data_IF_311434295252
#
_entry.id   IF_311434295252
#
_cell.length_a   1.000
_cell.length_b   1.000
_cell.length_c   1.000
_cell.angle_alpha   90.00
_cell.angle_beta   90.00
_cell.angle_gamma   90.00
#
_symmetry.space_group_name_H-M   'P 1'
#
loop_
_entity.id
_entity.type
_entity.pdbx_description
1 polymer ?
#
# COMPACT_ATOMS: atom_id res chain seq x y z
N UNK A 1 15.97 13.59 27.44
CA UNK A 1 14.21 14.78 27.91
C UNK A 1 13.42 14.00 27.35
N UNK A 2 12.73 13.16 27.94
CA UNK A 2 12.23 11.69 27.70
C UNK A 2 10.88 12.31 26.80
N UNK A 3 10.68 12.38 26.01
CA UNK A 3 9.04 13.04 25.34
C UNK A 3 8.43 11.60 24.83
N UNK A 4 7.54 11.26 25.44
CA UNK A 4 6.54 10.23 24.73
C UNK A 4 5.82 10.62 23.75
N UNK A 5 5.93 9.56 23.16
CA UNK A 5 5.34 9.57 21.61
C UNK A 5 3.64 9.61 22.00
N UNK A 6 2.98 10.94 21.20
CA UNK A 6 1.88 10.85 21.14
C UNK A 6 1.56 10.53 19.92
N UNK A 7 2.27 10.11 18.57
CA UNK A 7 1.54 9.26 18.18
C UNK A 7 1.08 8.06 17.92
N UNK A 8 1.69 6.62 18.19
CA UNK A 8 1.11 5.74 18.91
C UNK A 8 -0.43 5.53 19.98
N UNK A 9 -1.15 6.65 20.36
CA UNK A 9 -2.64 6.73 20.80
C UNK A 9 -3.41 7.59 19.72
N UNK A 10 -2.95 7.98 19.00
CA UNK A 10 -3.50 8.37 17.90
C UNK A 10 -4.17 7.03 16.61
N UNK A 11 -3.17 6.49 16.54
CA UNK A 11 -3.20 4.81 15.80
C UNK A 11 -4.25 4.43 16.18
N UNK A 12 -4.44 3.83 17.67
CA UNK A 12 -5.61 3.22 18.37
C UNK A 12 -6.38 3.47 18.43
N UNK A 13 -6.61 5.41 17.91
CA UNK A 13 -7.76 5.98 18.20
C UNK A 13 -8.81 5.63 16.86
N UNK A 14 -7.83 5.84 15.59
CA UNK A 14 -8.16 6.08 13.94
C UNK A 14 -8.90 4.68 13.87
N UNK A 15 -7.65 3.44 14.39
CA UNK A 15 -8.26 2.12 14.39
C UNK A 15 -9.78 1.54 15.15
N UNK A 16 -10.04 2.33 15.94
CA UNK A 16 -11.15 1.88 17.00
C UNK A 16 -11.96 2.17 16.27
N UNK A 17 -11.86 3.56 15.76
CA UNK A 17 -13.17 4.76 15.04
C UNK A 17 -13.69 3.92 13.85
N UNK A 18 -12.95 3.07 13.13
CA UNK A 18 -12.79 2.72 11.80
C UNK A 18 -13.59 1.28 12.11
N UNK A 19 -13.29 0.72 13.13
CA UNK A 19 -13.27 -1.01 13.64
C UNK A 19 -14.88 -0.68 14.52
N UNK A 20 -15.40 0.68 14.92
CA UNK A 20 -16.87 0.32 15.77
C UNK A 20 -18.06 0.76 14.37
N UNK A 21 -17.53 1.24 13.44
CA UNK A 21 -18.51 1.94 11.83
C UNK A 21 -19.34 0.42 11.96
N UNK A 22 -20.13 0.51 12.38
CA UNK A 22 -21.62 -0.86 12.06
C UNK A 22 -21.73 -0.35 10.34
N UNK A 23 -21.69 -1.94 10.06
CA UNK A 23 -21.94 -1.72 8.48
C UNK A 23 -24.10 -1.49 8.30
N UNK A 24 -23.84 -0.22 7.57
CA UNK A 24 -25.38 0.12 7.10
C UNK A 24 -25.38 -0.50 6.70
N UNK A 25 -27.04 -1.06 6.55
CA UNK A 25 -27.92 -1.57 5.77
C UNK A 25 -28.16 -1.50 4.24
N UNK A 26 -27.39 -2.40 3.66
CA UNK A 26 -27.46 -1.96 2.57
C UNK A 26 -28.98 -2.09 1.78
N UNK A 27 -29.31 -0.77 1.05
CA UNK A 27 -30.58 -0.67 0.19
C UNK A 27 -30.64 -1.18 -0.84
N UNK A 28 -31.92 -2.30 -1.33
CA UNK A 28 -31.71 -3.16 -2.33
C UNK A 28 -32.95 -2.10 -2.94
N UNK A 29 -31.70 -2.10 -4.55
CA UNK A 29 -32.85 -1.63 -5.50
C UNK A 29 -33.54 -2.26 -6.58
N UNK A 30 -34.82 -1.40 -6.75
CA UNK A 30 -35.69 -1.68 -7.71
C UNK A 30 -35.08 -2.59 -9.25
N UNK A 31 -33.99 -2.54 -9.25
CA UNK A 31 -33.54 -2.24 -10.97
C UNK A 31 -32.96 -4.34 -10.31
N UNK A 32 -32.67 -4.63 -9.25
CA UNK A 32 -32.39 -6.00 -8.40
C UNK A 32 -33.67 -6.92 -8.49
N UNK A 33 -34.79 -6.61 -8.52
CA UNK A 33 -35.93 -7.09 -8.68
C UNK A 33 -36.18 -7.59 -10.19
N UNK A 34 -35.07 -6.86 -11.04
CA UNK A 34 -35.98 -7.55 -12.70
C UNK A 34 -34.61 -8.88 -12.62
N UNK A 35 -33.47 -8.55 -12.06
CA UNK A 35 -32.98 -9.57 -12.07
C UNK A 35 -32.72 -10.41 -10.36
N UNK A 36 -33.65 -11.24 -10.03
CA UNK A 36 -33.76 -11.58 -8.76
C UNK A 36 -31.97 -11.69 -7.91
N UNK A 37 -31.67 -10.79 -7.35
CA UNK A 37 -30.71 -11.27 -6.20
C UNK A 37 -31.06 -12.38 -5.57
N UNK A 38 -30.56 -13.15 -4.75
CA UNK A 38 -31.08 -14.40 -4.43
C UNK A 38 -31.31 -13.86 -2.74
N UNK A 39 -32.23 -14.98 -2.53
CA UNK A 39 -33.12 -14.57 -1.28
C UNK A 39 -32.40 -13.90 0.21
N UNK A 40 -31.02 -13.57 -0.31
CA UNK A 40 -30.28 -12.24 0.65
C UNK A 40 -29.79 -11.17 0.33
N UNK A 41 -30.42 -11.02 -1.19
CA UNK A 41 -29.97 -9.90 -1.67
C UNK A 41 -29.04 -9.36 -2.42
N UNK A 42 -28.23 -10.72 -2.70
CA UNK A 42 -27.35 -11.16 -3.54
C UNK A 42 -27.16 -11.15 -5.33
N UNK A 43 -27.17 -9.93 -6.11
CA UNK A 43 -26.54 -10.84 -7.56
C UNK A 43 -26.36 -11.66 -7.76
N UNK A 44 -26.83 -12.23 -8.95
CA UNK A 44 -26.01 -13.73 -8.91
C UNK A 44 -24.37 -13.49 -8.98
N UNK A 45 -23.86 -14.46 -8.03
CA UNK A 45 -22.84 -14.98 -7.86
C UNK A 45 -21.69 -13.85 -7.77
N UNK A 46 -22.25 -13.22 -6.22
CA UNK A 46 -21.43 -12.02 -5.47
C UNK A 46 -21.50 -12.15 -4.09
N UNK A 47 -20.41 -12.27 -3.07
CA UNK A 47 -20.90 -12.15 -1.78
C UNK A 47 -20.88 -10.92 -1.53
N UNK A 48 -21.26 -11.05 -0.19
CA UNK A 48 -21.91 -8.97 0.42
C UNK A 48 -21.03 -8.10 0.55
N UNK A 49 -21.39 -7.05 -0.12
CA UNK A 49 -20.65 -6.14 -0.07
C UNK A 49 -19.68 -5.68 1.37
N UNK A 50 -19.28 -5.99 1.45
CA UNK A 50 -18.53 -5.46 3.20
C UNK A 50 -17.27 -4.23 3.00
N UNK A 51 -17.34 -3.55 4.11
CA UNK A 51 -16.19 -2.83 4.38
C UNK A 51 -15.22 -3.69 4.23
N UNK A 52 -14.11 -3.45 3.42
CA UNK A 52 -12.84 -4.56 3.89
C UNK A 52 -11.62 -3.40 4.48
N UNK A 53 -10.95 -3.88 4.96
CA UNK A 53 -9.81 -3.20 5.91
C UNK A 53 -8.73 -4.23 5.64
N UNK A 54 -7.47 -3.44 6.22
CA UNK A 54 -6.27 -3.48 5.53
C UNK A 54 -5.02 -3.45 7.17
N UNK A 55 -4.25 -3.77 7.47
CA UNK A 55 -3.26 -3.25 8.15
C UNK A 55 -1.97 -4.07 7.95
N UNK A 56 -1.08 -3.87 7.15
CA UNK A 56 0.59 -4.05 7.16
C UNK A 56 1.08 -3.69 8.26
N UNK A 57 2.63 -4.55 8.20
CA UNK A 57 3.21 -4.24 8.66
C UNK A 57 4.56 -4.24 8.15
N UNK A 58 5.28 -3.44 7.23
CA UNK A 58 6.71 -3.54 6.51
C UNK A 58 7.95 -3.50 7.40
N UNK A 59 8.71 -4.11 7.29
CA UNK A 59 9.87 -4.40 8.05
C UNK A 59 11.05 -3.96 7.16
N UNK A 60 12.33 -3.65 7.53
CA UNK A 60 13.24 -3.71 6.51
C UNK A 60 14.61 -3.49 7.76
N UNK A 61 15.67 -4.42 7.71
CA UNK A 61 16.62 -4.37 8.56
C UNK A 61 17.97 -4.75 7.78
N UNK A 62 19.10 -3.66 7.95
CA UNK A 62 20.05 -4.20 7.23
C UNK A 62 21.27 -3.86 8.21
N UNK A 63 22.14 -4.79 8.49
CA UNK A 63 23.53 -4.55 9.47
C UNK A 63 24.78 -4.82 8.85
N UNK A 64 25.54 -4.13 8.66
CA UNK A 64 27.39 -4.57 7.71
C UNK A 64 28.19 -3.37 8.90
N UNK A 65 29.37 -3.72 8.15
CA UNK A 65 30.59 -3.61 8.99
C UNK A 65 30.80 -1.56 9.73
N UNK A 66 29.83 -1.56 8.86
CA UNK A 66 29.34 0.29 9.05
C UNK A 66 28.32 0.78 9.81
N UNK A 67 27.42 0.39 9.20
CA UNK A 67 26.32 1.00 9.77
C UNK A 67 25.25 -0.06 9.98
N UNK A 68 23.95 -0.13 10.43
CA UNK A 68 22.81 -0.41 11.30
C UNK A 68 21.72 0.34 10.86
N UNK A 69 20.96 -0.43 10.20
CA UNK A 69 19.92 0.30 9.37
C UNK A 69 18.22 -0.49 9.71
N UNK A 70 17.27 0.08 10.25
CA UNK A 70 16.26 -0.14 10.58
C UNK A 70 14.87 0.31 10.47
N UNK A 71 14.18 -0.49 9.94
CA UNK A 71 12.50 0.72 9.49
C UNK A 71 11.71 -0.27 9.44
N UNK A 72 10.49 0.14 10.31
CA UNK A 72 9.27 -0.27 10.23
C UNK A 72 8.67 0.73 9.64
N UNK A 73 7.15 0.54 8.74
CA UNK A 73 6.25 1.27 8.31
C UNK A 73 5.25 0.23 8.85
N UNK A 74 4.01 0.67 9.43
CA UNK A 74 2.61 0.47 9.07
C UNK A 74 1.99 1.01 7.92
N UNK A 75 1.34 0.28 7.47
CA UNK A 75 0.13 0.78 6.26
C UNK A 75 -1.19 0.43 6.53
N UNK A 76 -2.11 1.18 6.79
CA UNK A 76 -3.93 0.85 7.08
C UNK A 76 -4.57 1.62 5.63
N UNK A 77 -5.15 0.47 5.27
CA UNK A 77 -5.92 0.73 4.06
C UNK A 77 -7.48 0.23 4.65
N UNK A 78 -8.63 1.25 4.24
CA UNK A 78 -9.91 0.89 4.62
C UNK A 78 -10.87 0.74 2.88
N UNK A 79 -11.53 -0.02 2.56
CA UNK A 79 -12.62 0.45 1.61
C UNK A 79 -13.71 0.33 1.59
N UNK A 80 -14.49 0.82 2.24
CA UNK A 80 -16.00 1.16 2.28
C UNK A 80 -16.94 1.16 0.88
N UNK A 81 -17.84 0.28 0.89
CA UNK A 81 -18.90 0.30 -0.21
C UNK A 81 -19.93 1.43 -0.16
N UNK A 82 -19.96 2.33 -1.29
CA UNK A 82 -20.99 3.02 -1.31
C UNK A 82 -21.84 2.69 -2.49
N UNK A 83 -23.01 2.30 -2.27
CA UNK A 83 -24.18 1.68 -3.41
C UNK A 83 -23.08 0.63 -4.44
N UNK A 84 -23.23 0.59 -5.55
CA UNK A 84 -22.72 0.66 -6.64
C UNK A 84 -21.13 0.70 -6.80
N UNK A 85 -20.49 1.31 -6.09
CA UNK A 85 -18.88 2.05 -5.95
C UNK A 85 -18.70 1.95 -4.35
N UNK A 86 -16.86 2.29 -4.64
CA UNK A 86 -16.24 2.38 -3.55
C UNK A 86 -15.64 3.82 -2.82
N UNK A 87 -15.37 3.94 -1.76
CA UNK A 87 -14.45 4.68 -1.17
C UNK A 87 -13.15 3.98 -0.46
N UNK A 88 -12.18 4.61 -0.66
CA UNK A 88 -11.29 4.15 -0.37
C UNK A 88 -10.11 4.88 0.63
N UNK A 89 -9.86 5.11 1.77
CA UNK A 89 -8.63 5.03 2.48
C UNK A 89 -7.09 4.36 2.93
N UNK A 90 -6.72 5.20 2.78
CA UNK A 90 -5.10 4.67 2.67
C UNK A 90 -4.23 5.48 3.64
N UNK A 91 -3.32 4.93 4.41
CA UNK A 91 -2.73 5.93 5.34
C UNK A 91 -1.22 4.76 6.25
N UNK A 92 0.08 5.37 6.35
CA UNK A 92 0.73 4.86 6.51
C UNK A 92 1.63 6.08 7.40
N UNK A 93 2.76 5.21 8.31
CA UNK A 93 4.26 6.06 9.23
C UNK A 93 5.30 5.20 8.81
N UNK A 94 6.42 5.76 8.75
CA UNK A 94 7.88 5.52 8.84
C UNK A 94 8.13 5.67 10.31
N UNK A 95 9.03 4.84 10.80
CA UNK A 95 9.89 4.46 12.11
C UNK A 95 11.03 3.87 11.23
N UNK A 96 12.43 4.94 11.13
CA UNK A 96 13.50 5.17 10.89
C UNK A 96 14.58 5.02 11.64
N UNK A 97 15.81 4.33 11.90
CA UNK A 97 16.75 4.24 12.65
C UNK A 97 17.95 4.17 11.80
N UNK A 98 19.38 4.88 12.08
CA UNK A 98 20.59 4.36 11.62
C UNK A 98 21.22 4.41 12.80
N UNK A 99 22.23 3.51 13.15
CA UNK A 99 23.13 3.84 13.56
C UNK A 99 24.51 3.37 13.01
N UNK A 100 26.15 3.82 13.77
CA UNK A 100 26.85 3.45 12.87
C UNK A 100 28.24 4.83 13.39
N UNK A 101 29.25 4.78 13.14
CA UNK A 101 30.34 5.64 13.13
C UNK A 101 30.11 6.60 12.45
N UNK A 102 30.88 7.99 12.63
CA UNK A 102 30.22 8.90 11.53
C UNK A 102 31.08 8.67 10.57
N UNK A 103 30.46 9.07 9.42
CA UNK A 103 31.57 8.92 8.13
C UNK A 103 32.56 9.79 7.73
N UNK A 104 32.42 11.01 8.53
CA UNK A 104 33.54 12.21 8.76
C UNK A 104 34.70 11.98 10.08
N UNK A 105 34.51 10.88 11.32
CA UNK A 105 34.87 10.91 12.22
C UNK A 105 34.65 9.41 13.03
N UNK A 106 35.55 8.27 12.30
CA UNK A 106 34.71 6.67 12.74
C UNK A 106 34.73 6.49 15.04
N UNK A 107 35.52 7.97 15.44
CA UNK A 107 35.38 7.84 16.51
C UNK A 107 34.40 8.10 17.61
N UNK A 108 33.08 8.83 16.86
CA UNK A 108 32.12 9.72 16.67
C UNK A 108 30.84 8.16 16.11
N UNK A 109 29.75 7.82 17.56
CA UNK A 109 28.96 7.56 16.83
C UNK A 109 28.06 8.39 16.21
N UNK A 110 27.11 7.95 14.99
CA UNK A 110 25.91 8.35 15.25
C UNK A 110 24.69 7.88 14.79
N UNK A 111 23.86 8.45 15.94
CA UNK A 111 22.69 7.95 16.26
C UNK A 111 21.27 8.44 15.72
N UNK A 112 20.66 8.47 14.67
CA UNK A 112 19.80 9.50 14.18
C UNK A 112 18.03 8.41 13.93
N UNK A 113 17.45 9.04 14.21
CA UNK A 113 16.06 8.16 14.52
C UNK A 113 14.96 9.09 13.72
N UNK A 114 14.45 9.11 13.18
CA UNK A 114 13.18 9.98 13.01
C UNK A 114 11.38 8.99 12.34
N UNK A 115 10.53 9.90 12.82
CA UNK A 115 9.51 9.22 12.37
C UNK A 115 8.42 10.25 11.38
N UNK A 116 8.36 9.41 10.58
CA UNK A 116 7.34 10.51 10.01
C UNK A 116 5.64 9.98 9.62
N UNK A 117 5.13 10.41 8.78
CA UNK A 117 3.78 10.30 8.23
C UNK A 117 3.87 9.77 6.71
N UNK A 118 2.63 9.49 6.43
CA UNK A 118 2.89 9.25 5.04
C UNK A 118 1.88 10.14 4.71
N UNK A 119 1.11 10.68 3.40
CA UNK A 119 -0.02 11.33 2.77
C UNK A 119 -1.16 10.95 3.09
N UNK A 120 -1.77 10.83 3.50
CA UNK A 120 -3.29 10.07 3.65
C UNK A 120 -3.79 10.21 2.13
N UNK A 121 -4.32 9.15 1.60
CA UNK A 121 -5.19 8.88 0.64
C UNK A 121 -6.67 8.60 0.71
N UNK A 122 -7.39 9.62 0.24
CA UNK A 122 -8.53 9.34 0.13
C UNK A 122 -9.10 9.25 -1.47
N UNK A 123 -9.45 8.00 -2.08
CA UNK A 123 -10.46 7.75 -3.48
C UNK A 123 -11.87 7.16 -3.25
N UNK A 124 -12.36 6.89 -4.74
CA UNK A 124 -13.80 6.71 -5.50
C UNK A 124 -13.78 6.05 -6.44
N UNK A 125 -13.91 5.26 -6.32
CA UNK A 125 -14.03 4.19 -7.11
C UNK A 125 -15.90 3.63 -7.72
N UNK A 126 -15.34 3.71 -8.98
CA UNK A 126 -16.61 2.76 -9.92
C UNK A 126 -15.96 2.06 -9.67
N UNK A 127 -17.28 0.64 -9.48
CA UNK A 127 -16.69 -0.70 -9.51
C UNK A 127 -17.76 -1.62 -10.47
N UNK A 128 -17.44 -2.17 -11.87
CA UNK A 128 -17.83 -3.14 -12.35
C UNK A 128 -17.79 -4.50 -11.52
N UNK A 129 -18.51 -5.09 -11.77
CA UNK A 129 -18.46 -6.79 -11.10
C UNK A 129 -19.62 -7.89 -12.03
N UNK A 130 -19.07 -8.74 -12.94
CA UNK A 130 -19.37 -9.66 -13.65
C UNK A 130 -18.88 -10.87 -13.40
N UNK A 131 -19.07 -11.98 -13.07
CA UNK A 131 -18.32 -13.36 -13.26
C UNK A 131 -18.11 -13.83 -14.70
N UNK A 132 -16.09 -14.10 -14.54
CA UNK A 132 -15.58 -14.17 -13.77
C UNK A 132 -14.43 -12.57 -13.68
N UNK A 133 -15.24 -11.60 -13.96
CA UNK A 133 -14.07 -10.43 -13.66
C UNK A 133 -14.53 -9.04 -12.77
N UNK A 134 -14.01 -8.39 -12.26
CA UNK A 134 -13.95 -7.41 -11.64
C UNK A 134 -12.77 -6.26 -12.09
N UNK A 135 -13.42 -4.89 -12.37
CA UNK A 135 -12.89 -4.12 -12.77
C UNK A 135 -13.69 -2.19 -12.04
N UNK A 136 -12.06 -2.59 -11.45
CA UNK A 136 -12.56 -0.57 -10.84
C UNK A 136 -11.76 0.52 -11.38
N UNK A 137 -12.32 1.50 -11.99
CA UNK A 137 -11.87 3.01 -11.67
C UNK A 137 -12.19 4.02 -11.19
N UNK A 138 -11.00 4.60 -10.62
CA UNK A 138 -11.01 5.64 -9.67
C UNK A 138 -10.40 7.29 -9.59
N UNK A 139 -11.02 8.17 -8.84
CA UNK A 139 -9.83 8.88 -8.56
C UNK A 139 -9.84 9.43 -7.48
N UNK A 140 -8.81 9.51 -7.01
CA UNK A 140 -8.08 9.89 -5.03
C UNK A 140 -7.30 11.35 -5.11
N UNK A 141 -7.04 11.45 -4.20
CA UNK A 141 -6.56 12.85 -3.43
C UNK A 141 -5.32 12.28 -2.47
N UNK A 142 -4.02 13.02 -2.44
CA UNK A 142 -3.32 12.51 -1.11
C UNK A 142 -3.20 14.40 -0.46
N UNK A 143 -3.17 14.30 0.92
CA UNK A 143 -2.99 15.18 1.34
C UNK A 143 -1.60 15.41 1.91
N UNK A 144 -0.58 16.58 2.08
CA UNK A 144 0.83 16.47 2.05
C UNK A 144 0.79 16.51 3.77
N UNK A 145 1.22 15.56 4.50
CA UNK A 145 1.41 15.18 5.71
C UNK A 145 2.56 14.28 6.29
N UNK A 146 3.56 13.99 5.08
CA UNK A 146 4.42 13.67 4.71
C UNK A 146 5.57 15.03 4.74
N UNK A 147 6.18 15.38 6.09
CA UNK A 147 6.55 16.74 5.97
C UNK A 147 7.95 16.30 6.34
N UNK A 148 9.01 17.66 5.59
CA UNK A 148 10.22 17.15 6.18
C UNK A 148 10.66 18.23 7.24
N UNK A 149 11.78 17.61 8.22
CA UNK A 149 12.46 18.82 8.97
C UNK A 149 12.64 19.47 8.70
N UNK A 150 13.50 20.96 8.39
CA UNK A 150 14.11 22.00 8.10
C UNK A 150 15.25 22.60 9.11
N UNK A 151 15.43 22.08 10.33
CA UNK A 151 15.93 22.57 11.52
C UNK A 151 17.19 22.61 11.20
N UNK A 152 17.99 21.34 10.61
CA UNK A 152 19.17 21.71 9.99
C UNK A 152 19.42 20.38 8.66
N UNK A 153 20.26 20.72 7.44
CA UNK A 153 20.12 20.00 6.16
C UNK A 153 20.57 17.88 6.72
N UNK A 154 20.78 17.71 7.63
CA UNK A 154 21.21 16.13 8.47
C UNK A 154 19.97 15.36 8.49
N UNK A 155 18.96 16.53 9.54
CA UNK A 155 17.58 16.34 9.88
C UNK A 155 16.67 16.06 8.28
N UNK A 156 17.09 17.32 7.14
CA UNK A 156 16.32 17.26 6.40
C UNK A 156 16.78 15.66 5.72
N UNK A 157 17.75 15.17 5.54
CA UNK A 157 18.46 13.77 4.61
C UNK A 157 17.73 12.87 5.29
N UNK A 158 17.88 12.67 6.64
CA UNK A 158 17.10 11.38 7.82
C UNK A 158 16.02 11.44 7.10
N UNK A 159 14.99 12.59 6.79
CA UNK A 159 13.31 12.07 6.80
C UNK A 159 13.61 11.78 5.67
N UNK A 160 14.68 12.27 3.96
CA UNK A 160 14.44 11.91 2.75
C UNK A 160 14.50 10.61 2.59
N UNK A 161 15.51 9.69 3.59
CA UNK A 161 16.18 8.67 3.37
C UNK A 161 14.63 7.72 3.94
N UNK A 162 14.26 8.04 5.08
CA UNK A 162 13.15 7.20 5.73
C UNK A 162 12.35 7.15 5.30
N UNK A 163 11.66 8.33 4.10
CA UNK A 163 10.57 7.82 3.51
C UNK A 163 10.63 7.28 2.05
N UNK A 164 11.94 7.77 1.28
CA UNK A 164 12.59 7.01 0.41
C UNK A 164 12.80 5.26 0.65
N UNK A 165 13.57 4.79 1.34
CA UNK A 165 13.78 3.58 2.02
C UNK A 165 11.81 3.12 2.21
N UNK A 166 11.41 3.64 2.76
CA UNK A 166 9.74 2.95 3.12
C UNK A 166 9.14 3.17 1.62
N UNK A 167 9.35 3.72 0.66
CA UNK A 167 9.20 3.36 -0.67
C UNK A 167 9.76 2.32 -1.32
N UNK A 168 11.08 2.58 -0.94
CA UNK A 168 11.68 1.25 -1.76
C UNK A 168 11.16 -0.14 -1.02
N UNK A 169 10.81 -0.05 0.51
CA UNK A 169 10.54 -1.50 0.95
C UNK A 169 8.93 -1.59 0.30
N UNK A 170 8.59 -0.76 0.19
CA UNK A 170 6.73 -1.23 -0.68
C UNK A 170 6.90 -1.79 -2.00
N UNK A 171 8.46 -1.38 -2.16
CA UNK A 171 8.63 -1.67 -3.84
C UNK A 171 7.50 -0.65 -4.93
N UNK A 172 7.65 0.57 -4.71
CA UNK A 172 6.99 2.25 -5.17
C UNK A 172 5.66 1.66 -5.23
N UNK A 173 4.74 0.45 -4.43
CA UNK A 173 3.78 0.61 -4.54
C UNK A 173 3.08 1.80 -3.66
N UNK A 174 2.32 2.13 -4.59
CA UNK A 174 1.11 3.58 -3.89
C UNK A 174 1.91 4.62 -3.33
N UNK A 175 3.27 4.99 -4.24
CA UNK A 175 4.48 5.83 -4.06
C UNK A 175 4.15 7.24 -3.48
N UNK A 176 2.77 8.01 -4.43
CA UNK A 176 2.46 9.28 -3.93
C UNK A 176 1.94 9.09 -2.37
N UNK A 177 2.19 7.92 -1.69
CA UNK A 177 2.06 7.98 0.29
C UNK A 177 3.33 8.17 0.20
N UNK A 178 4.16 7.84 0.08
CA UNK A 178 5.65 8.38 0.73
C UNK A 178 6.45 9.59 -0.07
N UNK A 179 6.06 10.17 -0.89
CA UNK A 179 6.57 11.43 -1.72
C UNK A 179 6.02 12.74 -0.32
N UNK A 180 7.37 13.21 -0.54
CA UNK A 180 7.25 14.68 0.80
C UNK A 180 7.01 15.75 0.39
N UNK A 181 6.54 16.49 0.98
CA UNK A 181 5.90 17.73 0.72
C UNK A 181 5.34 17.78 -0.61
N UNK A 182 4.36 17.08 -0.74
CA UNK A 182 3.75 16.59 -2.17
C UNK A 182 2.26 16.28 -1.99
N UNK A 183 1.04 17.13 -2.28
CA UNK A 183 -0.02 16.81 -2.64
C UNK A 183 -0.08 16.08 -4.40
N UNK A 184 -1.02 15.11 -4.25
CA UNK A 184 -1.17 14.22 -5.51
C UNK A 184 -2.56 13.97 -6.01
N UNK A 185 -2.82 14.22 -6.84
CA UNK A 185 -4.32 13.76 -7.88
C UNK A 185 -4.23 12.61 -8.67
N UNK A 186 -4.69 11.20 -8.14
CA UNK A 186 -4.57 9.79 -8.43
C UNK A 186 -5.45 9.57 -9.56
N UNK A 187 -5.39 8.47 -10.95
CA UNK A 187 -6.11 8.49 -11.85
C UNK A 187 -5.99 6.79 -11.29
N UNK A 188 -6.71 5.94 -11.07
CA UNK A 188 -6.42 4.29 -10.47
C UNK A 188 -7.17 3.52 -11.49
N UNK A 189 -6.94 2.20 -11.68
CA UNK A 189 -7.97 1.54 -12.36
C UNK A 189 -6.71 0.06 -12.11
N UNK A 190 -7.97 -0.81 -11.54
CA UNK A 190 -7.13 -1.98 -11.17
C UNK A 190 -8.64 -2.72 -11.83
N UNK A 191 -8.00 -4.32 -12.12
CA UNK A 191 -9.10 -5.45 -12.31
C UNK A 191 -8.63 -7.07 -11.92
N UNK A 192 -9.51 -7.59 -12.03
CA UNK A 192 -8.90 -9.22 -11.66
C UNK A 192 -10.25 -10.23 -12.20
N UNK A 193 -9.45 -10.93 -13.00
CA UNK A 193 -9.93 -12.44 -13.68
C UNK A 193 -10.06 -13.40 -12.68
N UNK A 194 -10.74 -14.20 -12.71
CA UNK A 194 -11.12 -15.55 -11.89
C UNK A 194 -11.69 -16.72 -12.62
N UNK A 195 -10.36 -18.17 -12.86
CA UNK A 195 -10.69 -19.08 -13.52
C UNK A 195 -11.42 -20.09 -12.72
N UNK A 196 -12.26 -21.17 -13.22
CA UNK A 196 -12.71 -22.20 -12.64
C UNK A 196 -11.84 -22.94 -11.24
N UNK A 197 -10.45 -22.64 -11.70
CA UNK A 197 -9.88 -24.08 -11.31
C UNK A 197 -8.67 -22.61 -9.89
N UNK A 198 -8.85 -22.02 -9.35
CA UNK A 198 -8.31 -21.44 -8.19
C UNK A 198 -7.58 -20.34 -8.86
N UNK A 199 -7.10 -20.21 -10.22
CA UNK A 199 -6.11 -19.14 -10.47
C UNK A 199 -7.17 -17.95 -11.19
N UNK A 200 -6.18 -16.70 -10.32
CA UNK A 200 -6.93 -15.56 -10.60
C UNK A 200 -5.44 -14.74 -10.81
N UNK A 201 -5.74 -13.69 -11.77
CA UNK A 201 -5.09 -12.84 -12.95
C UNK A 201 -5.40 -11.34 -12.29
N UNK A 202 -4.76 -10.51 -12.56
CA UNK A 202 -4.94 -9.29 -11.67
C UNK A 202 -4.10 -7.76 -12.24
N UNK A 203 -4.17 -6.98 -12.31
CA UNK A 203 -3.40 -5.97 -12.66
C UNK A 203 -3.96 -4.58 -11.96
N UNK A 204 -3.37 -3.39 -12.25
CA UNK A 204 -3.62 -2.01 -11.22
C UNK A 204 -2.49 -1.17 -12.13
N UNK A 205 -3.12 -0.02 -12.59
CA UNK A 205 -2.45 1.14 -12.99
C UNK A 205 -2.34 2.57 -11.64
N UNK A 206 -1.74 2.76 -11.41
CA UNK A 206 -1.84 4.65 -10.78
C UNK A 206 -1.25 5.49 -12.26
N UNK A 207 -1.82 6.72 -11.99
CA UNK A 207 -1.09 7.73 -12.44
C UNK A 207 -0.98 8.61 -11.79
N UNK A 208 -0.38 9.27 -11.08
CA UNK A 208 -0.59 10.39 -10.30
C UNK A 208 0.51 11.77 -10.60
N UNK A 209 -0.48 13.01 -10.54
CA UNK A 209 -0.41 13.88 -10.53
C UNK A 209 0.73 14.96 -9.81
N UNK A 210 1.76 15.06 -9.21
CA UNK A 210 1.85 15.51 -7.90
C UNK A 210 2.08 17.19 -8.04
N UNK A 211 2.22 17.58 -7.23
CA UNK A 211 2.58 18.84 -6.72
C UNK A 211 3.16 19.38 -5.61
N UNK A 212 4.19 20.01 -5.80
CA UNK A 212 5.49 19.68 -4.45
C UNK A 212 5.01 21.57 -4.12
N UNK A 213 4.97 21.59 -2.75
CA UNK A 213 4.96 22.84 -1.75
C UNK A 213 6.68 23.10 -1.28
N UNK A 214 7.53 22.38 -1.23
CA UNK A 214 9.02 22.54 -1.47
C UNK A 214 9.68 22.74 -2.26
N UNK A 215 11.02 23.79 -2.89
CA UNK A 215 11.71 24.23 -3.55
C UNK A 215 12.51 22.91 -3.38
N UNK A 216 13.06 22.15 -2.72
CA UNK A 216 13.86 20.93 -3.01
C UNK A 216 13.26 19.72 -3.43
N UNK A 217 12.11 19.38 -3.46
CA UNK A 217 10.83 18.48 -4.16
C UNK A 217 10.65 18.88 -5.48
N UNK A 218 10.47 20.09 -5.88
CA UNK A 218 9.75 20.86 -7.15
C UNK A 218 9.97 21.21 -8.77
N UNK A 219 11.43 20.68 -8.31
CA UNK A 219 12.10 20.50 -9.75
C UNK A 219 12.23 19.62 -10.38
N UNK A 220 11.46 18.61 -10.58
CA UNK A 220 10.95 17.76 -11.53
C UNK A 220 10.23 16.59 -11.50
N UNK A 221 9.21 16.16 -11.06
CA UNK A 221 8.69 15.40 -10.53
C UNK A 221 7.19 15.82 -10.55
N UNK A 222 6.53 15.96 -11.67
CA UNK A 222 4.78 16.24 -11.64
C UNK A 222 4.33 15.08 -11.83
N UNK A 223 4.68 13.97 -12.79
CA UNK A 223 4.00 12.69 -13.16
C UNK A 223 4.53 11.42 -12.58
N UNK A 224 4.02 10.85 -12.25
CA UNK A 224 4.30 9.37 -12.37
C UNK A 224 3.35 7.92 -12.26
N UNK A 225 4.15 7.21 -12.60
CA UNK A 225 3.49 6.02 -12.98
C UNK A 225 3.49 4.64 -12.24
N UNK A 226 2.71 3.93 -12.26
CA UNK A 226 2.76 2.94 -11.33
C UNK A 226 2.07 1.81 -12.07
N UNK A 227 2.67 1.00 -12.38
CA UNK A 227 1.98 -0.58 -13.04
C UNK A 227 2.10 -1.87 -11.97
N UNK A 228 1.27 -2.12 -11.87
CA UNK A 228 1.38 -4.22 -10.85
C UNK A 228 0.83 -5.27 -11.37
N UNK A 229 1.30 -5.89 -11.72
CA UNK A 229 0.67 -7.26 -12.37
C UNK A 229 0.29 -8.46 -11.17
N UNK A 230 -0.79 -9.25 -10.94
CA UNK A 230 -0.79 -10.00 -9.94
C UNK A 230 -0.90 -11.28 -11.23
N UNK A 231 -0.79 -12.29 -10.12
CA UNK A 231 -0.84 -13.46 -10.95
C UNK A 231 -1.05 -14.48 -9.25
N UNK A 232 -2.18 -15.32 -8.59
CA UNK A 232 -2.53 -15.72 -7.35
C UNK A 232 -3.26 -17.37 -7.79
N UNK A 233 -2.91 -18.01 -7.21
CA UNK A 233 -4.10 -19.49 -6.74
C UNK A 233 -4.58 -19.24 -5.66
N UNK A 234 -5.69 -19.29 -5.68
CA UNK A 234 -6.39 -19.51 -4.32
C UNK A 234 -7.02 -20.75 -3.87
N UNK A 235 -6.78 -21.16 -2.50
CA UNK A 235 -7.20 -22.69 -2.05
C UNK A 235 -8.53 -22.30 -1.42
N UNK A 236 -9.20 -22.93 -0.35
CA UNK A 236 -10.71 -22.65 0.39
C UNK A 236 -9.89 -22.08 1.79
N UNK A 237 -8.59 -22.74 1.85
CA UNK A 237 -7.59 -22.23 3.27
C UNK A 237 -6.37 -20.66 3.03
N UNK A 238 -6.10 -20.78 1.78
CA UNK A 238 -5.11 -19.92 1.34
C UNK A 238 -4.91 -19.75 -0.05
N UNK A 239 -4.20 -18.64 -0.03
CA UNK A 239 -3.70 -17.80 -1.40
C UNK A 239 -2.31 -17.62 -1.51
N UNK A 240 -2.13 -18.31 -2.77
CA UNK A 240 -0.79 -17.49 -3.10
C UNK A 240 -0.52 -16.65 -4.02
N UNK A 241 0.08 -15.61 -3.94
CA UNK A 241 0.27 -15.15 -5.20
C UNK A 241 1.46 -14.14 -5.62
N UNK A 242 2.11 -13.40 -6.44
CA UNK A 242 2.89 -13.39 -6.85
C UNK A 242 2.97 -11.91 -8.18
N UNK A 243 3.24 -10.77 -7.09
CA UNK A 243 3.26 -9.45 -7.62
C UNK A 243 4.53 -9.21 -8.44
N UNK A 244 4.24 -8.37 -9.74
CA UNK A 244 5.28 -7.32 -10.44
C UNK A 244 4.96 -6.27 -9.98
N UNK A 245 5.83 -4.83 -9.74
CA UNK A 245 5.59 -4.09 -9.70
C UNK A 245 6.64 -3.15 -11.04
N UNK A 246 5.88 -1.98 -11.39
CA UNK A 246 6.73 -1.49 -12.18
C UNK A 246 6.12 0.28 -11.92
N UNK A 247 7.57 1.05 -11.25
CA UNK A 247 7.32 2.55 -11.50
C UNK A 247 7.82 3.32 -11.95
N UNK A 248 7.44 4.42 -12.53
CA UNK A 248 8.59 5.42 -13.14
C UNK A 248 7.93 6.76 -12.57
N UNK A 249 9.40 8.07 -13.04
CA UNK A 249 8.87 9.42 -12.67
C UNK A 249 8.68 9.76 -13.95
N UNK A 250 7.70 9.77 -14.72
CA UNK A 250 8.00 10.09 -16.40
C UNK A 250 8.86 11.94 -16.28
N UNK A 251 8.26 13.05 -15.41
CA UNK A 251 9.03 14.10 -15.67
C UNK A 251 9.91 14.45 -15.04
N UNK A 252 10.64 13.27 -14.53
CA UNK A 252 12.24 13.66 -13.37
C UNK A 252 13.26 13.59 -14.41
N UNK A 253 14.19 14.72 -14.40
CA UNK A 253 15.30 14.75 -15.00
C UNK A 253 16.26 13.84 -14.58
N UNK A 254 16.25 13.01 -13.55
CA UNK A 254 17.12 11.98 -12.90
C UNK A 254 17.25 10.61 -13.85
N UNK A 255 18.38 10.62 -14.24
CA UNK A 255 18.60 9.11 -15.18
C UNK A 255 17.98 8.02 -14.38
N UNK A 256 18.05 7.51 -13.27
CA UNK A 256 17.32 6.20 -12.86
C UNK A 256 16.00 6.40 -11.79
N UNK A 257 14.90 6.21 -12.26
CA UNK A 257 13.74 6.43 -11.57
C UNK A 257 12.59 5.61 -11.88
N UNK A 258 12.89 4.66 -12.94
CA UNK A 258 12.34 3.20 -13.10
C UNK A 258 13.07 2.58 -12.40
N UNK A 259 11.85 1.75 -11.17
CA UNK A 259 12.23 0.71 -10.59
C UNK A 259 11.23 -0.81 -10.69
N UNK A 260 11.23 -2.11 -10.87
CA UNK A 260 10.81 -2.60 -10.76
C UNK A 260 11.05 -4.07 -9.56
N UNK A 261 9.60 -4.38 -8.74
CA UNK A 261 10.18 -5.16 -7.98
C UNK A 261 9.10 -5.77 -8.17
N UNK A 262 9.16 -7.25 -7.49
CA UNK A 262 8.56 -8.66 -7.45
C UNK A 262 8.02 -8.85 -6.18
N UNK A 263 7.16 -9.08 -5.43
CA UNK A 263 6.42 -9.35 -4.34
C UNK A 263 5.59 -10.79 -4.33
N UNK A 264 6.25 -11.95 -4.03
CA UNK A 264 5.91 -13.26 -3.22
C UNK A 264 5.08 -12.48 -2.20
N UNK A 265 3.77 -13.40 -2.02
CA UNK A 265 2.30 -13.08 -1.16
C UNK A 265 2.19 -14.67 -0.55
N UNK A 266 1.93 -14.79 0.51
CA UNK A 266 1.34 -16.00 1.16
C UNK A 266 0.32 -15.65 2.51
N UNK A 267 -1.17 -16.10 1.73
CA UNK A 267 -2.10 -15.64 2.80
C UNK A 267 -3.63 -16.44 3.38
N UNK A 268 -3.61 -16.45 4.55
CA UNK A 268 -4.31 -17.54 5.21
C UNK A 268 -5.50 -16.80 5.63
N UNK A 269 -6.84 -17.56 5.01
CA UNK A 269 -8.15 -17.34 5.65
C UNK A 269 -8.14 -17.97 7.08
N UNK A 270 -8.99 -17.34 8.54
CA UNK A 270 -9.21 -17.45 9.31
C UNK A 270 -10.63 -17.66 9.17
N UNK A 271 -11.31 -17.10 8.36
CA UNK A 271 -12.92 -17.53 8.47
C UNK A 271 -13.49 -15.84 8.42
N UNK A 272 -13.07 -15.01 9.54
CA UNK A 272 -13.22 -13.95 9.96
C UNK A 272 -12.25 -12.95 9.96
N UNK A 273 -11.43 -13.18 9.58
CA UNK A 273 -10.13 -12.39 9.05
C UNK A 273 -9.44 -13.33 8.12
N UNK A 274 -8.20 -12.22 7.32
CA UNK A 274 -7.13 -12.69 6.53
C UNK A 274 -5.75 -12.66 7.35
N UNK A 275 -4.80 -13.63 7.39
CA UNK A 275 -3.70 -13.01 7.92
C UNK A 275 -2.61 -13.58 6.35
N UNK A 276 -1.24 -12.55 6.59
CA UNK A 276 -0.57 -12.66 5.44
C UNK A 276 0.70 -12.08 5.89
N UNK A 277 1.63 -12.58 4.79
CA UNK A 277 3.27 -12.36 4.88
C UNK A 277 3.19 -11.85 2.77
N UNK A 278 4.13 -11.00 3.22
CA UNK A 278 4.74 -10.59 1.67
C UNK A 278 6.24 -10.34 2.15
N UNK A 279 6.86 -10.54 0.76
CA UNK A 279 8.60 -9.80 0.62
C UNK A 279 8.58 -9.31 -0.57
N UNK A 280 8.72 -7.96 -0.44
CA UNK A 280 9.00 -7.10 -1.60
C UNK A 280 10.51 -7.54 -1.76
N UNK A 281 10.72 -7.57 -3.24
CA UNK A 281 12.09 -7.96 -3.42
C UNK A 281 12.68 -6.66 -5.39
N UNK A 282 13.02 -5.11 -4.23
CA UNK A 282 13.51 -4.73 -5.57
C UNK A 282 14.04 -5.38 -6.65
N UNK A 283 14.38 -5.55 -7.96
CA UNK A 283 14.84 -6.12 -9.26
C UNK A 283 16.31 -5.23 -9.56
N UNK A 284 16.55 -3.87 -9.92
CA UNK A 284 17.20 -3.04 -10.47
C UNK A 284 16.85 -2.09 -9.46
N UNK A 285 17.63 -1.30 -10.26
CA UNK A 285 17.79 0.46 -9.50
C UNK A 285 16.29 1.12 -9.80
N UNK A 286 16.30 2.26 -8.75
CA UNK A 286 17.80 2.66 -7.85
C UNK A 286 17.53 1.96 -6.30
N UNK A 287 16.59 1.19 -5.91
CA UNK A 287 17.00 0.59 -4.80
C UNK A 287 17.70 -0.92 -4.67
N UNK A 288 18.33 -0.81 -6.25
CA UNK A 288 19.12 -1.99 -6.15
C UNK A 288 18.16 -3.42 -6.33
N UNK A 289 19.04 -4.21 -6.50
CA UNK A 289 18.92 -5.76 -6.74
C UNK A 289 18.91 -6.40 -4.73
N UNK A 290 17.74 -6.74 -4.76
CA UNK A 290 17.31 -7.03 -3.32
C UNK A 290 18.64 -8.03 -2.80
N UNK A 291 18.84 -8.03 -1.58
CA UNK A 291 20.02 -8.65 -0.77
C UNK A 291 21.10 -8.22 -1.02
N UNK A 292 21.74 -7.77 -1.88
CA UNK A 292 23.12 -6.72 -1.96
C UNK A 292 22.98 -5.76 -1.09
N UNK A 293 24.69 -5.53 -0.74
CA UNK A 293 25.03 -4.82 0.61
C UNK A 293 24.10 -3.11 0.03
N UNK A 294 23.81 -2.92 1.47
CA UNK A 294 23.17 -1.22 1.38
C UNK A 294 22.08 -1.47 0.36
N UNK A 295 21.22 -2.53 -0.33
CA UNK A 295 19.95 -2.33 -1.26
C UNK A 295 18.87 -3.13 -0.10
N UNK A 296 17.46 -1.76 -0.20
CA UNK A 296 16.36 -2.03 0.30
C UNK A 296 15.65 -3.39 0.23
N UNK A 297 15.05 -4.07 0.64
CA UNK A 297 14.05 -4.29 0.62
C UNK A 297 12.89 -4.95 1.98
N UNK A 298 12.20 -5.56 1.57
CA UNK A 298 10.82 -5.46 2.61
C UNK A 298 10.32 -6.29 3.08
N UNK A 299 10.31 -7.12 4.17
CA UNK A 299 9.31 -8.06 4.58
C UNK A 299 8.16 -7.53 5.59
N UNK A 300 6.92 -8.00 5.15
CA UNK A 300 5.62 -7.73 5.57
C UNK A 300 4.50 -8.57 6.03
N UNK A 301 4.33 -8.37 7.22
CA UNK A 301 2.97 -8.94 7.68
C UNK A 301 1.88 -8.27 7.84
N UNK A 302 0.56 -9.06 7.89
CA UNK A 302 -0.57 -8.24 8.07
C UNK A 302 -1.58 -9.02 8.40
N UNK A 303 -2.78 -8.57 8.77
CA UNK A 303 -4.26 -8.69 8.95
C UNK A 303 -5.03 -7.99 7.74
N UNK A 304 -5.71 -8.73 7.37
CA UNK A 304 -7.31 -8.36 6.79
C UNK A 304 -8.62 -8.65 6.65
N UNK A 305 -9.32 -7.92 6.51
CA UNK A 305 -10.90 -8.75 6.15
C UNK A 305 -10.77 -9.83 5.07
N UNK A 306 -11.62 -10.89 5.97
CA UNK A 306 -11.57 -11.59 4.67
C UNK A 306 -11.62 -11.02 3.30
N UNK A 307 -11.10 -11.44 2.13
CA UNK A 307 -11.08 -11.07 1.19
C UNK A 307 -11.80 -11.43 0.37
N UNK A 308 -13.18 -10.89 0.18
CA UNK A 308 -14.43 -10.94 -0.64
C UNK A 308 -14.40 -10.21 -1.78
N UNK A 309 -12.74 -9.52 -1.89
CA UNK A 309 -12.73 -8.90 -3.04
C UNK A 309 -12.13 -9.94 -4.47
N UNK A 310 -12.26 -10.92 -4.09
CA UNK A 310 -12.11 -12.06 -4.87
C UNK A 310 -13.29 -12.93 -4.74
N UNK A 311 -13.90 -12.96 -6.61
CA UNK A 311 -15.10 -13.55 -6.61
C UNK A 311 -15.07 -14.83 -5.82
N UNK A 312 -16.54 -14.82 -5.25
CA UNK A 312 -16.91 -15.91 -4.96
C UNK A 312 -16.28 -17.36 -5.40
N UNK A 313 -15.98 -18.84 -4.48
CA UNK A 313 -15.68 -19.76 -5.43
C UNK A 313 -16.74 -20.31 -6.01
N UNK A 314 -16.00 -21.38 -7.11
CA UNK A 314 -16.91 -21.77 -7.87
C UNK A 314 -17.70 -22.88 -7.37
N UNK A 315 -19.27 -22.81 -7.39
CA UNK A 315 -19.99 -23.32 -7.52
C UNK A 315 -19.76 -24.66 -6.94
N UNK A 316 -19.52 -25.39 -5.91
CA UNK A 316 -19.47 -26.77 -5.97
C UNK A 316 -20.63 -28.06 -7.07
N UNK A 317 -19.84 -28.37 -7.92
CA UNK A 317 -20.32 -29.05 -8.82
C UNK A 317 -22.00 -29.44 -8.71
N UNK A 318 -22.99 -28.66 -9.01
CA UNK A 318 -24.33 -29.70 -9.89
C UNK A 318 -23.85 -30.18 -11.23
#
# INVERSE_FOLDING_TARGET
MNRSLPGAALCTTALVATLAARPAGAEVRPSELIRPADAAGYGPGYGRRVTSYELEVGFYSDSNDVQDVFLISPLVRVVQPVRSNEVELAWGFSAFSLTGPAQSDPSREIDQSTVRLANPYLAYHWVWRELPYQVRLGVGLTAPAATLREETLNDTLVDVVALGATQAMYGHHDFFLWMPETMSGVLHADGYLREHFGLVYGGQINLANMYGFNDLINEGYNVAVEVAIDVAYELDWARFALRGIYFNALTSDADDTDQISVEPELRFRLGFADLFTRLTMPVDEPAGPAFDDGKIWGAHIGIGSPTERHLPPPPKGQ
#
